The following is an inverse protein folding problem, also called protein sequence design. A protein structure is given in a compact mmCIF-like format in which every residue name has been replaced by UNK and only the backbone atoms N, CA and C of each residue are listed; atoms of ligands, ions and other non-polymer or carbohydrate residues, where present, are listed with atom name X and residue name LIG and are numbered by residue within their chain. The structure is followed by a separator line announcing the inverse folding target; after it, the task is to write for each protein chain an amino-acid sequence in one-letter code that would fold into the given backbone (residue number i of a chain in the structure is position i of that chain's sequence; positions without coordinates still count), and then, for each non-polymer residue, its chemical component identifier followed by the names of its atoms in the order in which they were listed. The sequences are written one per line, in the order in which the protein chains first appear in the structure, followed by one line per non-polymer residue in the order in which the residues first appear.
data_IF_347905129655
#
_entry.id   IF_347905129655
#
_cell.length_a   1.000
_cell.length_b   1.000
_cell.length_c   1.000
_cell.angle_alpha   90.00
_cell.angle_beta   90.00
_cell.angle_gamma   90.00
#
_symmetry.space_group_name_H-M   'P 1'
#
loop_
_entity.id
_entity.type
_entity.pdbx_description
1 polymer ?
#
# COMPACT_ATOMS: atom_id res chain seq x y z
N UNK A 1 -4.81 8.26 -1.44
CA UNK A 1 -6.01 7.23 -0.61
C UNK A 1 -6.23 8.48 1.28
N UNK A 2 -5.09 8.76 1.20
CA UNK A 2 -5.48 10.01 2.74
C UNK A 2 -6.01 11.08 2.56
N UNK A 3 -6.97 11.42 1.15
CA UNK A 3 -7.95 12.14 1.16
C UNK A 3 -9.42 11.57 1.41
N UNK A 4 -9.17 10.07 1.23
CA UNK A 4 -10.43 9.15 1.05
C UNK A 4 -10.16 7.79 1.85
N UNK A 5 -9.39 7.91 3.04
CA UNK A 5 -9.54 6.29 4.42
C UNK A 5 -10.50 5.50 4.26
N UNK A 6 -11.53 5.75 3.88
CA UNK A 6 -12.99 5.29 3.87
C UNK A 6 -12.48 3.95 2.74
N UNK A 7 -11.54 4.45 1.67
CA UNK A 7 -11.69 3.56 0.41
C UNK A 7 -10.70 2.42 1.41
N UNK A 8 -9.54 2.34 1.34
CA UNK A 8 -9.40 1.37 2.63
C UNK A 8 -10.17 0.66 3.64
N UNK A 9 -10.90 0.89 4.53
CA UNK A 9 -12.08 0.85 5.30
C UNK A 9 -12.76 -0.29 4.73
N UNK A 10 -13.15 0.12 3.32
CA UNK A 10 -14.32 -0.66 2.83
C UNK A 10 -13.06 -1.97 2.20
N UNK A 11 -11.99 -1.88 1.98
CA UNK A 11 -11.25 -2.87 1.37
C UNK A 11 -10.96 -3.93 2.16
N UNK A 12 -10.36 -3.71 3.54
CA UNK A 12 -10.38 -4.56 4.34
C UNK A 12 -11.18 -5.23 4.86
N UNK A 13 -12.35 -4.35 5.06
CA UNK A 13 -13.31 -4.97 5.65
C UNK A 13 -14.73 -5.79 4.09
N UNK A 14 -13.65 -6.15 3.17
CA UNK A 14 -14.44 -6.88 2.21
C UNK A 14 -14.62 -8.63 2.33
N UNK A 15 -15.39 -9.03 3.19
CA UNK A 15 -15.52 -10.03 3.49
C UNK A 15 -16.08 -11.12 2.12
N UNK A 16 -15.37 -12.47 1.35
CA UNK A 16 -16.19 -13.14 0.66
C UNK A 16 -15.39 -14.93 1.70
N UNK A 17 -16.42 -15.67 1.09
CA UNK A 17 -15.93 -16.81 1.08
C UNK A 17 -14.71 -17.57 0.54
N UNK A 18 -13.92 -17.28 0.02
CA UNK A 18 -12.56 -17.69 -0.51
C UNK A 18 -12.36 -19.11 0.00
N UNK A 19 -12.77 -20.06 0.88
CA UNK A 19 -12.85 -21.69 0.88
C UNK A 19 -13.24 -22.14 -0.02
N UNK A 20 -14.86 -22.03 -0.47
CA UNK A 20 -16.06 -22.79 -1.17
C UNK A 20 -15.72 -21.99 -2.66
N UNK A 21 -15.24 -21.37 -3.24
CA UNK A 21 -14.97 -20.69 -4.78
C UNK A 21 -13.71 -21.13 -5.48
N UNK A 22 -13.94 -22.11 -6.48
CA UNK A 22 -13.51 -22.72 -6.84
C UNK A 22 -12.42 -21.95 -8.19
N UNK A 23 -13.06 -20.83 -8.28
CA UNK A 23 -12.55 -19.97 -9.74
C UNK A 23 -11.34 -19.12 -9.08
N UNK A 24 -11.75 -18.42 -7.63
CA UNK A 24 -10.51 -17.78 -6.98
C UNK A 24 -9.36 -18.79 -6.48
N UNK A 25 -9.71 -19.83 -5.81
CA UNK A 25 -8.15 -21.15 -5.87
C UNK A 25 -7.80 -21.13 -6.92
N UNK A 26 -8.31 -21.43 -8.20
CA UNK A 26 -7.71 -21.58 -9.40
C UNK A 26 -6.64 -20.38 -10.28
N UNK A 27 -7.51 -18.64 -9.68
CA UNK A 27 -6.49 -17.97 -10.02
C UNK A 27 -5.46 -17.49 -8.97
N UNK A 28 -5.80 -17.88 -7.93
CA UNK A 28 -4.34 -17.20 -6.92
C UNK A 28 -3.48 -18.86 -7.03
N UNK A 29 -3.64 -19.66 -7.59
CA UNK A 29 -2.95 -21.06 -7.82
C UNK A 29 -2.47 -21.28 -9.10
N UNK A 30 -2.61 -20.27 -10.31
CA UNK A 30 -2.28 -20.01 -11.34
C UNK A 30 -2.68 -21.30 -12.32
N UNK A 31 -4.04 -21.61 -11.95
CA UNK A 31 -4.55 -22.79 -12.84
C UNK A 31 -5.74 -22.64 -13.59
N UNK A 32 -5.97 -21.08 -14.10
CA UNK A 32 -7.11 -20.73 -14.93
C UNK A 32 -7.19 -21.03 -16.04
N UNK A 33 -6.01 -21.83 -16.83
CA UNK A 33 -6.32 -22.46 -18.21
C UNK A 33 -5.52 -20.80 -19.04
N UNK A 34 -5.67 -19.64 -17.83
CA UNK A 34 -5.12 -18.53 -19.23
C UNK A 34 -3.59 -18.29 -19.07
N UNK A 35 -3.21 -18.80 -19.92
CA UNK A 35 -1.79 -19.13 -20.13
C UNK A 35 -0.66 -17.49 -19.52
N UNK A 36 -1.00 -16.31 -20.03
CA UNK A 36 -0.21 -15.30 -19.84
C UNK A 36 -0.71 -14.97 -18.00
N UNK A 37 -1.64 -15.19 -17.60
CA UNK A 37 -2.43 -14.75 -16.23
C UNK A 37 -1.70 -16.15 -15.59
N UNK A 38 -1.39 -17.42 -15.84
CA UNK A 38 -1.24 -17.87 -15.01
C UNK A 38 0.22 -18.18 -14.33
N UNK A 39 0.97 -17.81 -15.93
CA UNK A 39 2.54 -17.36 -15.75
C UNK A 39 2.86 -16.04 -14.91
N UNK A 40 1.94 -15.42 -15.01
CA UNK A 40 1.89 -14.04 -13.76
C UNK A 40 1.71 -13.93 -12.33
N UNK A 41 0.75 -15.27 -12.18
CA UNK A 41 0.59 -15.81 -11.09
C UNK A 41 1.71 -16.30 -10.12
N UNK A 42 2.98 -17.18 -10.98
CA UNK A 42 3.74 -17.72 -10.41
C UNK A 42 4.96 -17.05 -10.84
N UNK A 43 5.18 -15.91 -11.67
CA UNK A 43 6.08 -14.91 -11.56
C UNK A 43 5.97 -13.91 -10.60
N UNK A 44 5.18 -13.36 -9.35
CA UNK A 44 4.43 -12.79 -8.74
C UNK A 44 4.73 -13.75 -7.78
N UNK A 45 4.31 -14.78 -7.17
CA UNK A 45 5.11 -15.65 -6.31
C UNK A 45 6.48 -15.83 -6.13
N UNK A 46 7.04 -16.38 -7.24
CA UNK A 46 8.18 -16.33 -7.05
C UNK A 46 9.56 -15.20 -6.75
N UNK A 47 8.87 -14.15 -7.40
CA UNK A 47 9.88 -13.25 -7.51
C UNK A 47 9.49 -11.92 -6.96
N UNK A 48 8.46 -12.06 -6.24
CA UNK A 48 7.38 -10.98 -5.17
C UNK A 48 7.50 -9.38 -6.36
N UNK A 49 7.15 -9.38 -7.34
CA UNK A 49 7.61 -8.17 -8.47
C UNK A 49 6.41 -8.48 -9.87
N UNK A 50 5.77 -7.93 -10.39
CA UNK A 50 5.13 -7.87 -11.82
C UNK A 50 5.39 -6.43 -12.12
N UNK A 51 5.51 -6.14 -13.50
CA UNK A 51 5.72 -4.97 -14.35
C UNK A 51 4.12 -4.32 -14.21
N UNK A 52 4.42 -3.20 -13.96
CA UNK A 52 2.72 -1.83 -13.86
C UNK A 52 1.88 -2.37 -15.40
N UNK A 53 2.15 -2.60 -16.02
CA UNK A 53 1.34 -3.40 -17.41
C UNK A 53 0.70 -4.22 -17.15
N UNK A 54 1.51 -5.26 -16.56
CA UNK A 54 1.30 -6.83 -16.58
C UNK A 54 0.14 -6.72 -15.33
N UNK A 55 0.58 -5.86 -14.09
CA UNK A 55 -0.38 -5.79 -12.99
C UNK A 55 -2.11 -5.28 -13.70
N UNK A 56 -1.94 -4.18 -14.64
CA UNK A 56 -3.28 -3.83 -15.21
C UNK A 56 -4.07 -4.88 -16.05
N UNK A 57 -3.14 -5.77 -16.68
CA UNK A 57 -4.06 -6.43 -17.43
C UNK A 57 -4.01 -8.04 -16.46
N UNK A 58 -3.57 -7.93 -15.90
CA UNK A 58 -3.85 -8.99 -14.41
C UNK A 58 -5.22 -8.69 -13.87
N UNK A 59 -5.30 -7.35 -13.26
CA UNK A 59 -6.78 -7.16 -12.69
C UNK A 59 -8.00 -6.79 -13.22
N UNK A 60 -7.86 -6.65 -14.93
CA UNK A 60 -8.54 -6.34 -15.51
C UNK A 60 -8.84 -8.21 -16.14
N UNK A 61 -7.64 -9.05 -16.69
CA UNK A 61 -8.38 -10.58 -16.61
C UNK A 61 -8.93 -11.35 -15.27
N UNK A 62 -8.86 -11.25 -14.08
CA UNK A 62 -8.93 -10.87 -12.40
C UNK A 62 -10.38 -10.77 -12.67
N UNK A 63 -11.09 -9.43 -12.83
CA UNK A 63 -12.13 -8.52 -12.88
C UNK A 63 -13.23 -9.49 -13.85
N UNK A 64 -12.92 -9.12 -15.38
CA UNK A 64 -13.24 -9.38 -16.22
C UNK A 64 -13.65 -10.35 -16.89
N UNK A 65 -12.53 -11.70 -17.01
CA UNK A 65 -12.52 -12.50 -17.49
C UNK A 65 -12.84 -13.87 -16.89
N UNK A 66 -12.48 -13.66 -15.50
CA UNK A 66 -12.49 -14.26 -14.52
C UNK A 66 -13.98 -14.38 -13.41
N UNK A 67 -14.25 -12.95 -13.83
CA UNK A 67 -15.47 -12.57 -12.65
C UNK A 67 -15.36 -12.34 -11.24
N UNK A 68 -14.07 -12.26 -10.94
CA UNK A 68 -13.98 -12.67 -9.33
C UNK A 68 -13.98 -10.87 -8.90
N UNK A 69 -13.97 -10.48 -7.71
CA UNK A 69 -13.86 -9.36 -6.85
C UNK A 69 -12.88 -9.16 -6.89
N UNK A 70 -12.66 -7.58 -7.10
CA UNK A 70 -11.59 -6.83 -7.10
C UNK A 70 -10.69 -6.78 -5.99
N UNK A 71 -11.15 -7.02 -5.21
CA UNK A 71 -10.72 -6.64 -4.13
C UNK A 71 -9.87 -7.81 -3.61
N UNK A 72 -10.31 -9.07 -4.06
CA UNK A 72 -9.69 -10.63 -3.64
C UNK A 72 -8.30 -10.24 -4.37
N UNK A 73 -8.10 -9.88 -5.95
CA UNK A 73 -6.74 -9.59 -6.30
C UNK A 73 -6.31 -8.80 -5.71
N UNK A 74 -6.77 -7.60 -5.22
CA UNK A 74 -5.78 -6.23 -4.43
C UNK A 74 -5.32 -7.23 -3.15
N UNK A 75 -6.12 -8.09 -2.53
CA UNK A 75 -5.28 -8.93 -1.41
C UNK A 75 -4.04 -9.66 -1.69
N UNK A 76 -4.41 -10.31 -2.69
CA UNK A 76 -3.81 -11.21 -3.54
C UNK A 76 -2.30 -10.42 -3.79
N UNK A 77 -2.19 -9.36 -4.38
CA UNK A 77 -1.65 -8.73 -4.51
C UNK A 77 -0.06 -7.95 -3.48
N UNK A 78 -1.35 -7.60 -2.35
CA UNK A 78 -0.94 -7.06 -1.24
C UNK A 78 -0.14 -7.94 -0.45
N UNK A 79 -0.04 -9.65 -0.59
CA UNK A 79 0.35 -10.97 0.15
C UNK A 79 1.63 -10.70 -0.59
N UNK A 80 1.86 -10.49 -2.10
CA UNK A 80 3.01 -11.08 -2.74
C UNK A 80 4.11 -10.02 -3.28
N UNK A 81 3.39 -8.73 -2.94
CA UNK A 81 4.39 -7.60 -3.91
C UNK A 81 5.18 -7.43 -2.59
N UNK A 82 6.34 -6.99 -3.04
CA UNK A 82 7.75 -6.25 -2.65
C UNK A 82 7.80 -5.39 -2.11
N UNK A 83 6.70 -4.02 -3.01
CA UNK A 83 6.12 -2.78 -3.16
C UNK A 83 4.62 -2.74 -3.40
N UNK A 84 4.40 -3.76 -2.61
CA UNK A 84 2.95 -3.62 -2.04
C UNK A 84 2.70 -2.57 -1.51
N UNK A 85 1.82 -1.44 -1.82
CA UNK A 85 1.46 0.14 -0.68
C UNK A 85 0.17 -0.50 -0.73
N UNK A 86 -0.86 0.37 0.33
CA UNK A 86 -2.24 0.14 0.40
C UNK A 86 -2.72 1.41 -0.55
N UNK A 87 -2.21 2.47 -0.47
CA UNK A 87 -2.89 3.74 -1.00
C UNK A 87 -2.56 3.07 -3.07
N UNK A 88 -1.54 2.69 -3.35
CA UNK A 88 -0.93 2.14 -4.85
C UNK A 88 -1.66 1.13 -5.62
N UNK A 89 -1.88 0.32 -4.85
CA UNK A 89 -2.40 -1.25 -4.75
C UNK A 89 -3.92 -0.92 -4.92
N UNK A 90 -4.61 -0.88 -3.82
CA UNK A 90 -6.11 -0.22 -4.02
C UNK A 90 -6.70 0.36 -4.48
N UNK A 91 -5.98 1.56 -5.08
CA UNK A 91 -6.52 2.65 -5.88
C UNK A 91 -6.45 2.17 -7.49
N UNK A 92 -5.10 1.84 -7.62
CA UNK A 92 -4.68 0.72 -8.75
C UNK A 92 -6.10 -0.45 -9.41
N UNK A 93 -6.32 -1.28 -8.45
CA UNK A 93 -7.29 -2.04 -8.78
C UNK A 93 -8.77 -1.36 -8.97
N UNK A 94 -9.21 -0.19 -8.20
CA UNK A 94 -10.33 0.47 -8.40
C UNK A 94 -10.23 1.28 -9.83
N UNK A 95 -8.85 1.35 -10.50
CA UNK A 95 -8.98 2.35 -11.56
C UNK A 95 -9.14 0.91 -12.58
N UNK A 96 -8.44 -0.36 -12.66
CA UNK A 96 -8.98 -1.13 -13.28
C UNK A 96 -10.25 -1.16 -13.61
N UNK A 97 -11.53 -1.79 -12.24
CA UNK A 97 -12.36 -1.96 -12.35
C UNK A 97 -13.54 -1.27 -12.79
N UNK A 98 -12.98 0.32 -13.22
CA UNK A 98 -14.01 1.59 -13.51
C UNK A 98 -14.40 2.19 -12.24
N UNK A 99 -14.04 1.69 -11.15
CA UNK A 99 -14.80 2.30 -9.84
C UNK A 99 -14.30 3.64 -8.70
N UNK A 100 -13.12 3.81 -9.36
CA UNK A 100 -12.32 4.99 -9.23
C UNK A 100 -12.26 6.01 -10.01
N UNK A 101 -12.34 5.84 -11.17
CA UNK A 101 -12.84 7.13 -12.34
C UNK A 101 -14.71 6.54 -12.82
N UNK A 102 -15.44 6.74 -12.08
CA UNK A 102 -16.74 6.02 -12.14
C UNK A 102 -17.18 5.69 -13.66
N UNK A 103 -17.30 4.56 -13.98
CA UNK A 103 -17.60 4.48 -15.17
C UNK A 103 -16.39 3.46 -16.55
N UNK A 104 -15.51 4.04 -15.87
CA UNK A 104 -14.22 4.47 -16.71
C UNK A 104 -13.02 2.96 -16.16
N UNK A 105 -13.14 1.44 -16.89
CA UNK A 105 -12.60 0.53 -16.25
C UNK A 105 -11.51 0.28 -17.64
N UNK A 106 -10.34 -0.72 -17.32
CA UNK A 106 -9.50 -1.09 -18.04
C UNK A 106 -9.71 -2.50 -18.55
N UNK A 107 -9.82 -2.40 -19.36
CA UNK A 107 -9.89 -3.90 -20.38
C UNK A 107 -8.52 -4.60 -20.98
N UNK A 108 -8.11 -5.57 -20.47
CA UNK A 108 -6.75 -6.56 -21.07
C UNK A 108 -6.88 -6.46 -22.97
N UNK A 109 -6.44 -6.47 -23.87
CA UNK A 109 -6.90 -7.19 -25.15
C UNK A 109 -6.03 -8.03 -25.38
N UNK A 110 -6.27 -9.53 -26.21
CA UNK A 110 -5.23 -9.84 -26.64
C UNK A 110 -3.94 -9.88 -27.55
N UNK A 111 -4.35 -8.74 -28.29
CA UNK A 111 -3.40 -7.80 -29.05
C UNK A 111 -2.18 -7.31 -28.75
N UNK A 112 -3.06 -6.42 -27.65
CA UNK A 112 -2.41 -5.73 -26.70
C UNK A 112 -1.06 -6.61 -26.25
N UNK A 113 -1.16 -7.66 -25.14
CA UNK A 113 -0.64 -8.21 -24.31
C UNK A 113 0.33 -9.28 -25.79
N UNK A 114 -0.12 -9.50 -27.00
CA UNK A 114 0.53 -10.15 -27.91
C UNK A 114 1.80 -8.90 -28.47
N UNK A 115 1.79 -7.62 -28.48
CA UNK A 115 2.42 -7.19 -28.93
C UNK A 115 3.42 -6.55 -27.83
N UNK A 116 3.45 -6.65 -26.82
CA UNK A 116 3.94 -5.95 -25.57
C UNK A 116 4.32 -7.24 -24.79
N UNK A 117 4.66 -8.21 -25.36
CA UNK A 117 5.34 -9.68 -25.01
C UNK A 117 5.59 -10.16 -25.74
N UNK A 118 6.10 -9.26 -27.22
CA UNK A 118 7.19 -9.62 -28.07
C UNK A 118 5.97 -11.06 -28.63
N UNK A 119 5.09 -11.74 -28.57
CA UNK A 119 4.45 -12.51 -29.41
C UNK A 119 4.76 -13.88 -28.30
N UNK A 120 5.25 -13.34 -27.04
CA UNK A 120 5.47 -14.52 -25.81
C UNK A 120 3.78 -15.05 -25.29
N UNK A 121 2.86 -14.25 -25.19
CA UNK A 121 1.33 -14.45 -24.98
C UNK A 121 0.37 -13.83 -26.39
N UNK A 122 -0.96 -14.06 -25.67
CA UNK A 122 -2.09 -12.79 -26.23
C UNK A 122 -2.88 -14.21 -27.67
N UNK A 123 -2.35 -15.31 -27.27
CA UNK A 123 -3.57 -15.83 -28.15
C UNK A 123 -4.65 -16.93 -26.84
N UNK A 124 -5.25 -16.17 -25.80
CA UNK A 124 -6.10 -16.48 -24.64
C UNK A 124 -7.23 -15.98 -24.65
N UNK A 125 -8.47 -16.41 -24.65
CA UNK A 125 -9.90 -15.80 -25.05
C UNK A 125 -10.26 -15.18 -23.63
N UNK A 126 -9.90 -13.65 -24.23
CA UNK A 126 -10.68 -12.75 -22.98
C UNK A 126 -11.66 -12.15 -22.94
N UNK A 127 -12.34 -11.50 -21.95
CA UNK A 127 -13.52 -10.70 -21.68
C UNK A 127 -13.45 -9.34 -22.36
N UNK A 128 -13.21 -8.95 -23.87
CA UNK A 128 -12.63 -7.55 -24.21
C UNK A 128 -13.40 -6.66 -24.06
N UNK A 129 -14.75 -6.92 -23.87
CA UNK A 129 -16.46 -6.14 -24.34
C UNK A 129 -17.11 -6.19 -22.75
N UNK A 130 -16.23 -6.18 -21.59
CA UNK A 130 -16.94 -6.47 -20.66
C UNK A 130 -16.92 -4.66 -19.63
N UNK A 131 -18.53 -4.52 -19.12
CA UNK A 131 -18.81 -3.38 -18.41
C UNK A 131 -17.99 -2.86 -17.27
N UNK A 132 -17.94 -1.81 -16.79
CA UNK A 132 -17.31 -1.47 -15.51
C UNK A 132 -18.18 -1.88 -14.61
N UNK A 133 -17.45 -2.29 -13.65
CA UNK A 133 -18.06 -2.63 -12.05
C UNK A 133 -18.39 -1.23 -11.33
N UNK A 134 -19.77 -1.32 -10.92
CA UNK A 134 -20.69 -0.69 -10.14
C UNK A 134 -19.95 -0.20 -8.61
N UNK A 135 -19.79 0.41 -8.21
CA UNK A 135 -19.48 0.71 -6.70
C UNK A 135 -21.28 1.83 -6.29
N UNK A 136 -21.61 1.00 -5.22
CA UNK A 136 -22.40 2.04 -4.45
C UNK A 136 -21.94 2.94 -3.42
N UNK A 137 -20.63 2.62 -2.66
CA UNK A 137 -20.24 3.16 -1.76
C UNK A 137 -19.57 4.73 -2.51
N UNK A 138 -19.99 5.57 -1.97
CA UNK A 138 -19.59 6.96 -1.91
C UNK A 138 -18.27 7.06 -0.89
N UNK A 139 -16.48 7.84 -1.70
CA UNK A 139 -16.07 7.92 -0.47
C UNK A 139 -15.77 9.48 -0.70
N UNK A 140 -16.41 10.20 0.42
CA UNK A 140 -16.02 11.43 0.89
C UNK A 140 -14.67 12.13 0.83
N UNK A 141 -14.73 13.10 0.35
CA UNK A 141 -13.00 14.06 0.37
C UNK A 141 -12.90 14.24 1.81
N UNK A 142 -11.98 13.90 2.79
CA UNK A 142 -11.72 14.59 4.10
C UNK A 142 -10.03 15.36 3.78
N UNK A 143 -10.31 16.97 4.30
CA UNK A 143 -8.93 17.31 4.34
C UNK A 143 -7.92 17.11 4.91
N UNK A 144 -6.72 16.71 4.85
CA UNK A 144 -5.42 16.45 5.40
C UNK A 144 -5.17 16.96 5.92
N UNK A 145 -5.63 17.00 7.65
CA UNK A 145 -4.75 17.36 8.67
C UNK A 145 -3.22 18.46 8.20
N UNK A 146 -3.03 19.20 8.48
CA UNK A 146 -1.20 19.65 7.73
C UNK A 146 -0.53 20.20 9.17
N UNK A 147 -1.27 19.83 10.49
CA UNK A 147 -0.78 20.26 11.75
C UNK A 147 -0.40 19.51 12.66
N UNK A 148 -0.56 18.45 12.24
CA UNK A 148 -0.55 16.77 13.11
C UNK A 148 -0.43 17.19 14.57
N UNK A 149 -1.57 17.94 15.02
CA UNK A 149 -1.57 17.96 16.51
C UNK A 149 -0.61 18.32 17.24
N UNK A 150 -0.17 18.19 16.97
CA UNK A 150 2.03 18.40 17.80
C UNK A 150 1.75 19.52 18.47
N UNK A 151 1.60 19.41 20.22
CA UNK A 151 2.22 20.28 20.81
C UNK A 151 3.57 20.56 21.24
N UNK A 152 4.13 19.48 21.37
CA UNK A 152 5.64 19.50 21.96
C UNK A 152 5.97 18.32 21.20
N UNK A 153 7.29 18.00 21.80
CA UNK A 153 8.01 16.53 21.23
C UNK A 153 7.90 15.74 22.14
N UNK A 154 7.81 14.27 22.36
CA UNK A 154 8.36 13.45 22.99
C UNK A 154 9.65 13.24 22.66
N UNK A 155 10.61 12.42 23.68
CA UNK A 155 11.66 11.82 23.81
C UNK A 155 11.70 10.21 22.76
N UNK A 156 11.01 9.60 22.64
CA UNK A 156 10.73 8.65 21.59
C UNK A 156 9.84 8.89 20.29
N UNK A 157 10.40 8.32 19.37
CA UNK A 157 10.02 8.30 18.28
C UNK A 157 9.40 6.86 17.82
N UNK A 158 8.52 6.79 16.93
CA UNK A 158 8.31 4.89 16.22
C UNK A 158 8.45 5.10 14.59
N UNK A 159 9.14 4.79 13.72
CA UNK A 159 9.30 4.64 12.37
C UNK A 159 8.60 3.04 12.13
N UNK A 160 7.60 3.12 10.57
CA UNK A 160 6.91 1.88 10.51
C UNK A 160 8.51 1.80 9.21
N UNK A 161 7.72 0.16 8.68
CA UNK A 161 8.44 -0.28 7.27
C UNK A 161 7.76 0.68 6.08
N UNK A 162 6.96 1.48 6.01
CA UNK A 162 6.51 2.08 5.05
C UNK A 162 7.05 3.33 4.80
N UNK A 163 7.53 3.68 5.50
CA UNK A 163 9.05 4.80 5.44
C UNK A 163 10.07 4.70 6.50
N UNK A 164 11.30 3.88 5.56
CA UNK A 164 12.66 4.14 6.03
C UNK A 164 13.19 5.10 5.56
N UNK A 165 12.90 6.25 4.66
CA UNK A 165 13.83 7.52 4.75
C UNK A 165 14.57 7.99 5.40
N UNK A 166 15.66 8.32 5.65
CA UNK A 166 16.59 8.56 6.54
C UNK A 166 17.62 9.65 5.33
N UNK A 167 17.03 11.13 5.79
CA UNK A 167 17.74 11.90 5.12
C UNK A 167 19.42 12.16 5.68
N UNK A 168 20.03 11.60 6.99
CA UNK A 168 21.20 11.95 7.10
C UNK A 168 21.36 10.21 8.51
N UNK A 169 22.64 9.98 8.79
CA UNK A 169 23.04 8.98 10.47
C UNK A 169 22.45 9.57 11.48
N UNK A 170 21.75 10.92 11.51
CA UNK A 170 21.68 11.95 12.67
C UNK A 170 20.41 12.55 12.58
N UNK A 171 19.39 12.06 11.42
CA UNK A 171 18.42 13.08 11.41
C UNK A 171 17.05 12.75 12.68
N UNK A 172 17.77 12.03 13.00
CA UNK A 172 16.92 11.65 14.55
C UNK A 172 17.45 12.05 15.68
N UNK A 173 18.65 12.26 15.68
CA UNK A 173 19.51 12.50 17.19
C UNK A 173 19.47 13.22 17.57
N UNK A 174 17.99 14.28 17.66
CA UNK A 174 17.30 15.04 18.28
C UNK A 174 15.84 14.39 19.53
N UNK A 175 16.12 12.51 19.05
CA UNK A 175 15.12 11.64 19.75
C UNK A 175 16.04 10.76 20.93
N UNK A 176 15.66 10.65 22.31
CA UNK A 176 16.32 9.64 22.94
C UNK A 176 16.50 8.18 22.10
N UNK A 177 15.52 8.14 21.89
CA UNK A 177 15.12 6.63 21.05
C UNK A 177 13.92 7.29 19.72
N UNK A 178 14.63 6.15 18.91
CA UNK A 178 13.87 5.47 17.60
C UNK A 178 13.35 4.13 17.23
N UNK A 179 12.14 3.89 17.34
CA UNK A 179 11.89 2.54 17.51
C UNK A 179 11.07 2.00 16.09
N UNK A 180 11.67 1.17 15.60
CA UNK A 180 11.53 0.84 14.26
C UNK A 180 10.49 0.04 14.09
N UNK A 181 9.49 -0.11 13.74
CA UNK A 181 8.30 -1.58 13.95
C UNK A 181 8.38 -2.01 12.58
N UNK A 182 8.12 -3.32 12.50
CA UNK A 182 7.90 -4.21 10.95
C UNK A 182 6.53 -4.66 11.73
N UNK A 183 5.79 -4.65 11.38
CA UNK A 183 4.44 -5.49 11.88
C UNK A 183 4.33 -6.75 11.46
N UNK A 184 4.11 -7.62 12.05
CA UNK A 184 3.50 -9.33 12.11
C UNK A 184 2.29 -9.26 11.73
N UNK A 185 1.95 -10.77 10.89
CA UNK A 185 0.73 -10.85 10.04
C UNK A 185 -0.54 -11.38 11.02
N UNK A 186 0.16 -11.13 12.32
CA UNK A 186 -1.03 -11.31 13.69
C UNK A 186 -1.22 -9.41 13.88
N UNK A 187 -0.84 -8.95 13.13
CA UNK A 187 -0.93 -7.29 13.74
C UNK A 187 -1.49 -6.57 12.30
N UNK A 188 -1.75 -7.47 11.40
CA UNK A 188 -2.13 -6.43 10.03
C UNK A 188 -3.36 -7.21 9.06
N UNK A 189 -4.44 -6.12 8.58
CA UNK A 189 -5.33 -7.07 8.18
C UNK A 189 -5.35 -7.93 6.88
N UNK A 190 -4.12 -7.25 6.08
CA UNK A 190 -3.64 -7.88 5.17
C UNK A 190 -2.50 -8.64 4.96
N UNK A 191 -2.49 -10.36 5.47
CA UNK A 191 -1.26 -10.89 5.65
C UNK A 191 -0.81 -10.48 4.50
N UNK A 192 0.68 -11.10 4.67
CA UNK A 192 2.09 -10.91 3.69
C UNK A 192 2.64 -12.50 3.57
N UNK A 193 2.86 -12.52 2.86
CA UNK A 193 4.17 -13.94 2.03
C UNK A 193 5.09 -14.11 3.49
N UNK A 194 5.86 -14.95 3.41
CA UNK A 194 6.90 -15.10 4.21
C UNK A 194 8.23 -14.52 3.61
N UNK A 195 8.20 -14.59 2.23
CA UNK A 195 9.60 -13.77 1.67
C UNK A 195 8.95 -12.00 1.82
N UNK A 196 7.68 -11.68 1.40
CA UNK A 196 7.57 -10.08 1.71
C UNK A 196 7.91 -9.59 3.03
N UNK A 197 7.77 -10.70 3.91
CA UNK A 197 7.39 -10.30 5.42
C UNK A 197 9.47 -9.97 5.58
N UNK A 198 9.97 -11.22 5.07
CA UNK A 198 11.38 -11.27 5.19
C UNK A 198 12.41 -10.31 4.70
N UNK A 199 12.12 -9.93 3.27
CA UNK A 199 11.95 -8.41 2.44
C UNK A 199 11.97 -6.98 3.36
N UNK A 200 10.95 -6.76 3.84
CA UNK A 200 10.57 -5.86 4.92
C UNK A 200 11.43 -5.54 6.28
N UNK A 201 11.31 -6.95 6.89
CA UNK A 201 12.02 -6.94 8.23
C UNK A 201 13.76 -6.82 7.81
N UNK A 202 14.29 -7.31 6.86
CA UNK A 202 15.69 -6.59 6.31
C UNK A 202 15.64 -5.51 6.08
N UNK A 203 15.00 -4.51 5.56
CA UNK A 203 15.02 -2.98 5.27
C UNK A 203 14.92 -2.56 6.40
N UNK A 204 14.24 -2.80 7.30
CA UNK A 204 14.23 -2.38 9.08
C UNK A 204 15.35 -2.26 9.93
N UNK A 205 16.22 -3.78 9.53
CA UNK A 205 17.20 -3.95 10.15
C UNK A 205 18.47 -3.41 9.31
N UNK A 206 18.32 -3.05 8.20
CA UNK A 206 19.48 -1.90 7.68
C UNK A 206 19.15 -0.19 8.06
N UNK A 207 17.96 0.15 7.87
CA UNK A 207 17.68 1.32 8.58
C UNK A 207 17.81 1.64 10.27
N UNK A 208 17.80 0.77 10.93
CA UNK A 208 18.65 0.39 12.45
C UNK A 208 19.95 0.63 12.04
N UNK A 209 20.61 0.03 11.41
CA UNK A 209 21.93 -0.17 11.13
C UNK A 209 22.63 1.55 10.91
N UNK A 210 21.64 2.20 10.21
CA UNK A 210 22.10 3.53 9.30
C UNK A 210 21.48 4.37 10.82
N UNK A 211 20.58 4.56 11.65
CA UNK A 211 20.43 5.39 12.80
C UNK A 211 21.21 5.13 13.79
N UNK A 212 21.82 6.08 14.36
CA UNK A 212 22.62 5.76 15.60
C UNK A 212 22.27 5.58 16.72
N UNK A 213 20.52 5.77 17.18
CA UNK A 213 19.58 5.83 17.85
C UNK A 213 18.46 5.35 18.07
N UNK A 214 18.84 4.19 16.82
CA UNK A 214 17.59 3.33 16.50
C UNK A 214 17.25 1.79 16.96
N UNK A 215 16.79 1.51 17.63
CA UNK A 215 16.20 0.10 17.57
C UNK A 215 14.94 -0.69 16.80
N UNK A 216 15.02 -1.71 16.88
CA UNK A 216 14.31 -2.71 16.74
C UNK A 216 12.87 -2.69 17.53
N UNK A 217 11.84 -2.63 17.26
CA UNK A 217 10.87 -3.19 18.13
C UNK A 217 9.52 -4.12 17.60
N UNK A 218 8.87 -4.96 18.41
CA UNK A 218 7.67 -5.49 18.11
C UNK A 218 6.12 -4.73 19.12
N UNK A 219 5.44 -5.16 18.30
CA UNK A 219 4.12 -4.98 19.23
C UNK A 219 3.90 -5.03 20.59
N UNK A 220 4.40 -6.17 20.94
CA UNK A 220 4.23 -6.32 22.78
C UNK A 220 5.53 -5.07 23.29
N UNK A 221 6.38 -5.46 22.95
CA UNK A 221 7.68 -3.80 23.49
C UNK A 221 6.87 -2.88 23.42
N UNK A 222 5.95 -2.24 22.29
CA UNK A 222 5.65 -0.83 22.63
C UNK A 222 4.10 -0.89 23.16
N UNK A 223 3.37 -1.95 23.46
CA UNK A 223 2.47 -2.20 24.50
C UNK A 223 2.71 -2.03 25.69
N UNK A 224 3.90 -2.90 26.34
CA UNK A 224 4.54 -2.88 27.41
C UNK A 224 5.05 -1.07 28.05
N UNK A 225 6.12 -0.64 26.68
CA UNK A 225 5.92 1.04 26.75
C UNK A 225 5.31 1.57 27.12
N UNK A 226 4.03 1.66 26.16
CA UNK A 226 2.54 2.65 26.31
C UNK A 226 2.28 2.68 27.44
N UNK A 227 2.58 1.80 28.25
CA UNK A 227 2.29 2.06 30.07
C UNK A 227 2.80 2.50 31.05
N UNK A 228 4.29 3.11 30.69
CA UNK A 228 5.25 3.70 31.28
C UNK A 228 5.55 5.23 31.08
N UNK A 229 5.08 5.77 29.41
CA UNK A 229 5.41 6.58 29.23
C UNK A 229 4.40 7.61 28.62
N UNK A 230 4.23 9.11 28.76
CA UNK A 230 2.73 9.98 28.36
C UNK A 230 2.19 9.97 26.91
N UNK A 231 3.61 9.70 25.75
CA UNK A 231 3.19 9.99 24.31
C UNK A 231 4.93 9.55 23.93
N UNK A 232 3.77 9.42 22.50
CA UNK A 232 5.23 9.14 21.17
C UNK A 232 5.00 10.14 20.17
N UNK A 233 6.26 10.80 19.48
CA UNK A 233 5.99 10.52 18.30
C UNK A 233 5.92 9.10 17.39
N UNK A 234 5.89 9.85 16.02
CA UNK A 234 5.42 8.82 14.82
C UNK A 234 5.76 9.34 13.65
N UNK A 235 6.69 8.96 12.97
CA UNK A 235 6.75 9.05 11.09
C UNK A 235 5.43 8.95 10.74
N UNK A 236 4.62 10.01 10.21
CA UNK A 236 3.41 9.31 9.68
C UNK A 236 3.01 8.30 8.67
N UNK A 237 2.35 7.10 9.44
CA UNK A 237 2.48 5.87 8.54
C UNK A 237 1.57 5.90 7.37
N UNK A 238 1.04 6.60 6.89
CA UNK A 238 0.02 7.04 6.07
C UNK A 238 -0.78 5.96 6.13
N UNK A 239 -2.27 6.10 5.33
CA UNK A 239 -3.21 5.27 5.42
C UNK A 239 -3.22 3.82 5.00
N UNK A 240 -3.65 2.79 5.81
CA UNK A 240 -3.07 1.57 5.63
C UNK A 240 -3.13 0.56 7.08
N UNK A 241 -2.51 -0.84 7.12
CA UNK A 241 -2.05 -1.59 8.61
C UNK A 241 -1.26 -1.07 9.46
N UNK A 242 -0.09 -0.20 9.18
CA UNK A 242 0.53 0.18 10.15
C UNK A 242 -0.53 1.92 10.64
N UNK A 243 -1.54 2.65 10.23
CA UNK A 243 -2.44 3.26 10.73
C UNK A 243 -3.11 2.75 11.55
N UNK A 244 -3.46 1.47 10.98
CA UNK A 244 -4.64 0.88 11.73
C UNK A 244 -4.27 0.39 13.08
N UNK A 245 -2.78 -0.35 13.09
CA UNK A 245 -2.33 -0.26 14.22
C UNK A 245 -2.23 0.13 15.62
N UNK A 246 -1.92 1.53 14.99
CA UNK A 246 -1.69 2.94 15.88
C UNK A 246 -3.54 3.29 16.42
N UNK A 247 -4.37 3.17 15.43
CA UNK A 247 -5.49 3.02 16.08
C UNK A 247 -6.25 2.39 17.37
N UNK A 248 -5.43 1.28 17.10
CA UNK A 248 -5.84 -0.24 17.76
C UNK A 248 -4.96 0.17 19.47
N UNK A 249 -3.84 0.74 18.63
CA UNK A 249 -3.40 1.34 20.30
C UNK A 249 -3.55 2.34 21.12
N UNK A 250 -4.27 3.40 20.36
CA UNK A 250 -4.32 4.09 21.24
C UNK A 250 -6.08 3.80 21.63
N UNK A 251 -6.68 3.03 20.80
CA UNK A 251 -7.67 2.76 21.91
C UNK A 251 -8.08 1.82 22.93
N UNK A 252 -6.40 1.44 23.20
CA UNK A 252 -6.29 0.23 24.05
C UNK A 252 -5.23 0.77 25.13
N UNK A 253 -4.57 1.89 25.19
CA UNK A 253 -4.01 2.60 25.65
C UNK A 253 -4.22 3.87 26.32
N UNK A 254 -4.01 4.86 26.93
CA UNK A 254 -3.26 6.15 27.08
C UNK A 254 -2.33 6.80 26.65
N UNK A 255 -1.59 6.39 25.59
CA UNK A 255 -0.71 6.51 25.16
C UNK A 255 -1.18 7.78 23.95
N UNK A 256 -0.59 8.46 24.20
CA UNK A 256 -0.39 10.00 23.00
C UNK A 256 0.57 10.03 21.92
N UNK A 257 -0.26 9.63 20.90
CA UNK A 257 0.50 9.65 19.57
C UNK A 257 0.76 11.05 18.93
N UNK A 258 1.81 11.50 18.38
CA UNK A 258 1.70 12.92 17.74
C UNK A 258 2.25 12.16 16.64
N UNK A 259 2.11 12.51 15.42
CA UNK A 259 2.15 12.46 13.85
C UNK A 259 2.65 13.11 13.83
N UNK A 260 4.18 13.02 13.18
CA UNK A 260 5.03 14.05 12.79
C UNK A 260 5.00 13.42 10.98
N UNK A 261 4.63 14.47 10.30
CA UNK A 261 4.26 14.66 8.36
C UNK A 261 5.62 15.11 8.10
N UNK A 262 5.93 14.85 7.02
CA UNK A 262 7.10 15.91 6.66
C UNK A 262 6.50 16.67 5.90
N UNK A 263 7.31 18.20 6.03
CA UNK A 263 6.69 19.10 4.56
C UNK A 263 6.59 19.00 3.50
N UNK A 264 7.57 18.18 3.08
CA UNK A 264 7.39 17.64 1.78
C UNK A 264 6.55 17.19 1.27
N UNK A 265 5.78 15.98 1.69
CA UNK A 265 4.66 15.25 2.26
C UNK A 265 3.30 16.31 1.90
N UNK A 266 3.49 17.24 3.27
CA UNK A 266 2.45 18.13 3.33
C UNK A 266 2.35 19.07 1.95
N UNK A 267 3.64 19.27 1.26
CA UNK A 267 3.18 20.04 0.10
C UNK A 267 3.35 19.31 -1.08
N UNK A 268 3.39 17.95 -1.32
CA UNK A 268 3.18 17.44 -2.28
C UNK A 268 1.34 16.96 -2.61
N UNK A 269 1.14 16.60 -0.90
CA UNK A 269 -0.28 16.21 -1.15
C UNK A 269 -1.18 16.92 -1.40
N UNK A 270 -1.37 18.68 -1.45
CA UNK A 270 -2.19 20.18 -1.42
C UNK A 270 -2.40 19.78 -3.11
N UNK A 271 -1.07 19.11 -3.94
CA UNK A 271 -1.60 18.87 -5.40
C UNK A 271 -2.10 17.73 -5.54
N UNK A 272 -1.95 16.25 -5.10
CA UNK A 272 -2.73 15.05 -4.91
C UNK A 272 -4.45 14.46 -4.30
N UNK A 273 -4.96 15.72 -5.59
CA UNK A 273 -6.40 15.81 -5.41
C UNK A 273 -7.34 15.09 -6.33
N UNK A 274 -6.52 14.61 -7.32
CA UNK A 274 -6.56 14.14 -8.39
C UNK A 274 -5.80 13.10 -9.34
N UNK A 275 -5.63 12.44 -10.23
CA UNK A 275 -5.26 11.67 -11.07
C UNK A 275 -3.91 11.95 -10.86
N UNK A 276 -2.89 11.18 -11.59
CA UNK A 276 -1.60 11.54 -11.56
C UNK A 276 -1.13 12.54 -12.33
N UNK A 277 -2.48 12.66 -13.88
CA UNK A 277 -1.39 13.35 -14.46
C UNK A 277 -1.92 15.52 -14.46
N UNK A 278 -2.70 15.44 -13.20
CA UNK A 278 -2.69 16.56 -12.46
C UNK A 278 -1.78 16.93 -11.57
N UNK A 279 -1.45 15.81 -10.76
CA UNK A 279 0.37 15.96 -9.96
C UNK A 279 1.00 16.20 -10.71
N UNK A 280 1.90 15.79 -11.60
CA UNK A 280 2.43 15.93 -12.85
C UNK A 280 2.90 17.00 -13.13
N UNK A 281 1.39 18.09 -13.05
CA UNK A 281 2.14 19.26 -13.97
C UNK A 281 2.58 20.60 -12.99
N UNK A 282 2.87 20.03 -11.55
CA UNK A 282 3.32 20.79 -10.47
C UNK A 282 4.46 19.96 -9.70
N UNK A 283 4.81 19.07 -10.66
CA UNK A 283 6.41 18.17 -10.40
C UNK A 283 7.78 19.54 -10.32
N UNK A 284 7.71 20.38 -11.56
CA UNK A 284 8.75 21.16 -11.17
C UNK A 284 8.88 22.24 -10.62
N UNK A 285 8.02 22.42 -10.57
CA UNK A 285 7.36 23.46 -9.01
C UNK A 285 8.00 22.74 -7.67
N UNK A 286 7.06 21.88 -7.56
CA UNK A 286 7.89 20.94 -6.46
C UNK A 286 9.14 20.55 -6.14
N UNK A 287 9.95 20.37 -7.13
CA UNK A 287 11.27 19.75 -7.02
C UNK A 287 11.73 21.30 -6.84
N UNK A 288 12.05 22.55 -7.85
CA UNK A 288 12.42 23.49 -7.44
C UNK A 288 12.31 24.03 -5.96
N UNK A 289 11.13 24.12 -4.93
CA UNK A 289 11.16 24.43 -4.02
C UNK A 289 11.53 23.42 -3.00
N UNK A 290 11.77 22.12 -3.22
CA UNK A 290 12.16 21.08 -1.90
C UNK A 290 14.18 21.21 -2.72
N UNK A 291 14.40 21.58 -3.62
CA UNK A 291 16.02 22.08 -3.60
C UNK A 291 16.13 20.53 -4.11
N UNK A 292 15.31 19.78 -5.09
CA UNK A 292 16.05 18.73 -5.48
C UNK A 292 16.43 18.64 -6.84
N UNK A 293 16.69 19.58 -7.54
CA UNK A 293 17.26 19.85 -8.51
C UNK A 293 19.02 19.26 -8.62
N UNK A 294 18.88 18.70 -9.64
CA UNK A 294 20.12 17.50 -9.74
C UNK A 294 21.63 18.63 -10.33
#
# INVERSE_FOLDING_TARGET
MEHRPSVWDEFVSFNFDRTANADYQNAISGNTGITCFDSWVNELKDTNYLHNHTRMWFASIWIFTLGLPWQLGAFFFMQHLLDGDAASNTLGWRWVAGVQTVGKHYLARSDNILRFTDGRFGNDTLNEDAKPCRDKIEHPVIPIDRAGGMTGKFATLIVFDTDLYLASPDAYANYDRVLVVCLGNDERNVALSEAVLAFKQKLVKIFVMRCANASLSDTNNILKMASSIAGVDVVYPFVGDNLDYLKRLSARTSLRLHFLKRQDDIHCWQYAKKGFFNFRKHIPAIIDRLGLQA
#
